data_IF_197496984767
#
_entry.id   IF_197496984767
#
_cell.length_a   1.000
_cell.length_b   1.000
_cell.length_c   1.000
_cell.angle_alpha   90.00
_cell.angle_beta   90.00
_cell.angle_gamma   90.00
#
_symmetry.space_group_name_H-M   'P 1'
#
loop_
_entity.id
_entity.type
_entity.pdbx_description
1 polymer ?
#
# COMPACT_ATOMS: atom_id res chain seq x y z
N UNK A 1 81.85 -10.23 61.25
CA UNK A 1 81.35 -11.30 61.31
C UNK A 1 80.04 -10.38 60.80
N UNK A 2 79.68 -11.73 59.38
CA UNK A 2 78.71 -11.88 58.42
C UNK A 2 77.50 -12.38 59.16
N UNK A 3 76.19 -12.19 59.27
CA UNK A 3 75.07 -13.11 58.53
C UNK A 3 73.91 -12.86 57.73
N UNK A 4 73.37 -13.70 56.95
CA UNK A 4 72.12 -13.10 56.01
C UNK A 4 71.09 -13.14 56.33
N UNK A 5 70.54 -13.34 55.01
CA UNK A 5 68.48 -13.48 55.44
C UNK A 5 67.92 -12.25 55.39
N UNK A 6 66.49 -11.82 54.04
CA UNK A 6 66.26 -12.31 53.00
C UNK A 6 65.20 -11.73 52.92
N UNK A 7 65.19 -11.78 51.21
CA UNK A 7 64.17 -11.08 50.39
C UNK A 7 62.78 -11.29 50.30
N UNK A 8 62.32 -10.81 51.58
CA UNK A 8 60.44 -11.40 50.43
C UNK A 8 59.90 -11.00 49.88
N UNK A 9 60.05 -11.72 48.79
CA UNK A 9 59.59 -11.38 47.55
C UNK A 9 57.55 -11.72 47.59
N UNK A 10 56.39 -10.82 47.61
CA UNK A 10 55.21 -10.33 47.88
C UNK A 10 55.40 -11.30 46.33
N UNK A 11 54.98 -12.78 46.15
CA UNK A 11 53.98 -13.37 45.11
C UNK A 11 52.21 -12.97 45.46
N UNK A 12 52.40 -12.10 44.00
CA UNK A 12 51.00 -11.84 43.78
C UNK A 12 50.54 -12.98 43.18
N UNK A 13 49.56 -13.59 43.81
CA UNK A 13 49.23 -15.08 42.62
C UNK A 13 48.30 -14.10 42.01
N UNK A 14 48.49 -15.14 40.84
CA UNK A 14 47.89 -14.46 39.57
C UNK A 14 46.75 -15.51 39.57
N UNK A 15 45.45 -15.33 39.50
CA UNK A 15 44.47 -16.21 39.53
C UNK A 15 44.41 -16.41 38.08
N UNK A 16 44.53 -17.60 37.69
CA UNK A 16 44.75 -18.22 36.39
C UNK A 16 43.35 -18.08 36.22
N UNK A 17 42.70 -17.78 35.56
CA UNK A 17 41.23 -18.02 34.82
C UNK A 17 41.54 -18.98 33.68
N UNK A 18 41.35 -20.31 34.46
CA UNK A 18 40.54 -21.77 33.54
C UNK A 18 40.11 -21.30 32.84
N UNK A 19 40.37 -21.76 31.56
CA UNK A 19 38.81 -21.48 30.27
C UNK A 19 38.06 -22.39 30.79
N UNK A 20 36.90 -22.31 30.06
CA UNK A 20 35.72 -22.64 30.67
C UNK A 20 35.96 -24.20 30.01
N UNK A 21 35.00 -25.34 30.46
CA UNK A 21 35.24 -26.64 29.97
C UNK A 21 34.11 -26.87 29.06
N UNK A 22 34.97 -27.21 27.62
CA UNK A 22 34.24 -27.34 26.79
C UNK A 22 33.32 -28.40 26.61
N UNK A 23 31.74 -27.91 27.09
CA UNK A 23 31.06 -29.33 27.59
C UNK A 23 30.93 -30.36 26.01
N UNK A 24 31.23 -31.16 26.31
CA UNK A 24 30.96 -32.24 25.39
C UNK A 24 29.73 -32.59 25.04
N UNK A 25 28.97 -32.18 23.68
CA UNK A 25 27.92 -32.32 22.88
C UNK A 25 27.50 -33.73 22.54
N UNK A 26 26.47 -34.79 23.05
CA UNK A 26 26.38 -35.99 22.87
C UNK A 26 25.44 -35.98 21.02
N UNK A 27 26.28 -36.69 20.23
CA UNK A 27 26.16 -37.13 19.45
C UNK A 27 25.10 -38.46 19.02
N UNK A 28 24.56 -38.46 19.55
CA UNK A 28 23.33 -39.40 19.31
C UNK A 28 22.08 -39.17 18.50
N UNK A 29 21.96 -39.93 17.79
CA UNK A 29 21.06 -39.33 17.08
C UNK A 29 19.66 -39.08 17.68
N UNK A 30 18.85 -37.79 17.05
CA UNK A 30 17.65 -36.96 17.96
C UNK A 30 16.12 -38.05 17.96
N UNK A 31 15.83 -38.73 18.64
CA UNK A 31 14.60 -39.25 19.23
C UNK A 31 13.61 -38.47 17.78
N UNK A 32 13.48 -37.40 17.84
CA UNK A 32 12.72 -36.16 17.12
C UNK A 32 13.29 -35.58 15.81
N UNK A 33 13.68 -35.84 14.68
CA UNK A 33 13.99 -34.82 13.65
C UNK A 33 13.50 -33.62 13.30
N UNK A 34 13.63 -32.21 13.39
CA UNK A 34 13.28 -31.00 13.30
C UNK A 34 12.34 -31.25 11.68
N UNK A 35 11.43 -30.70 11.58
CA UNK A 35 10.88 -30.93 10.23
C UNK A 35 10.10 -29.63 9.27
N UNK A 36 10.31 -29.78 8.55
CA UNK A 36 10.37 -28.22 7.62
C UNK A 36 8.94 -27.73 7.90
N UNK A 37 7.43 -28.15 8.60
CA UNK A 37 6.68 -27.67 9.18
C UNK A 37 6.79 -27.30 10.56
N UNK A 38 7.79 -28.03 11.55
CA UNK A 38 7.68 -27.39 12.89
C UNK A 38 8.50 -25.83 12.85
N UNK A 39 9.45 -25.96 12.11
CA UNK A 39 10.04 -24.67 11.74
C UNK A 39 9.06 -23.39 11.47
N UNK A 40 8.44 -23.44 10.23
CA UNK A 40 7.64 -22.78 9.51
C UNK A 40 6.60 -22.37 10.54
N UNK A 41 5.55 -23.09 11.47
CA UNK A 41 4.60 -23.37 12.50
C UNK A 41 5.27 -22.14 13.50
N UNK A 42 6.66 -22.69 14.37
CA UNK A 42 6.97 -22.06 15.03
C UNK A 42 7.35 -20.39 15.13
N UNK A 43 7.89 -20.41 13.73
CA UNK A 43 8.23 -19.21 12.85
C UNK A 43 7.13 -18.12 12.75
N UNK A 44 5.78 -18.80 12.88
CA UNK A 44 4.43 -18.39 12.47
C UNK A 44 4.10 -17.91 13.83
N UNK A 45 4.21 -18.61 14.78
CA UNK A 45 3.68 -18.39 16.18
C UNK A 45 4.43 -16.96 17.10
N UNK A 46 5.86 -17.35 16.48
CA UNK A 46 6.71 -15.92 17.02
C UNK A 46 6.67 -15.01 16.34
N UNK A 47 6.12 -14.70 15.42
CA UNK A 47 5.80 -13.20 14.47
C UNK A 47 4.46 -12.64 15.68
N UNK A 48 5.30 -11.76 16.03
CA UNK A 48 4.88 -10.43 16.68
C UNK A 48 3.82 -10.26 15.91
N UNK A 49 2.71 -9.76 16.34
CA UNK A 49 1.36 -9.42 15.70
C UNK A 49 1.78 -7.73 15.08
N UNK A 50 2.21 -7.99 13.81
CA UNK A 50 2.58 -6.96 13.29
C UNK A 50 2.20 -5.60 13.82
N UNK A 51 2.43 -4.83 14.86
CA UNK A 51 2.01 -3.49 15.18
C UNK A 51 0.92 -3.02 14.95
N UNK A 52 -0.97 -3.26 15.05
CA UNK A 52 -1.16 -2.90 14.31
C UNK A 52 -1.62 -0.91 14.64
N UNK A 53 -1.53 -0.43 13.52
CA UNK A 53 -2.09 0.94 13.86
C UNK A 53 -2.60 1.00 14.67
N UNK A 54 -2.43 1.56 15.73
CA UNK A 54 -3.06 3.00 16.45
C UNK A 54 -4.12 3.52 15.97
N UNK A 55 -5.10 3.09 15.82
CA UNK A 55 -6.02 4.03 14.89
C UNK A 55 -6.84 5.25 15.78
N UNK A 56 -5.95 5.78 15.56
CA UNK A 56 -6.40 7.45 16.22
C UNK A 56 -7.65 7.93 15.59
N UNK A 57 -8.39 8.20 16.29
CA UNK A 57 -9.74 9.01 15.68
C UNK A 57 -9.09 10.19 15.62
N UNK A 58 -9.09 10.57 14.05
CA UNK A 58 -8.91 12.26 13.74
C UNK A 58 -10.03 12.73 14.56
N UNK A 59 -9.57 14.09 15.18
CA UNK A 59 -10.36 14.83 16.66
C UNK A 59 -10.84 16.21 15.36
N UNK A 60 -9.98 16.60 15.30
CA UNK A 60 -9.91 18.38 14.45
C UNK A 60 -9.08 18.54 13.31
N UNK A 61 -9.70 19.39 12.51
CA UNK A 61 -9.25 19.50 10.57
C UNK A 61 -8.11 19.35 10.35
N UNK A 62 -6.98 19.54 11.47
CA UNK A 62 -5.70 20.40 11.15
C UNK A 62 -5.01 18.76 11.46
N UNK A 63 -5.36 18.27 11.95
CA UNK A 63 -5.22 16.68 12.28
C UNK A 63 -5.64 15.61 11.07
N UNK A 64 -6.98 16.60 10.15
CA UNK A 64 -6.98 15.91 8.92
C UNK A 64 -6.05 15.95 7.68
N UNK A 65 -6.00 17.33 8.13
CA UNK A 65 -4.81 18.10 7.29
C UNK A 65 -3.61 17.65 6.98
N UNK A 66 -3.47 16.92 8.41
CA UNK A 66 -2.08 16.41 8.17
C UNK A 66 -1.62 14.66 7.60
N UNK A 67 -3.18 13.65 8.05
CA UNK A 67 -3.44 12.77 7.39
C UNK A 67 -3.47 12.79 5.74
N UNK A 68 -4.55 13.80 5.46
CA UNK A 68 -4.58 14.04 4.33
C UNK A 68 -2.96 13.91 3.76
N UNK A 69 -2.40 14.96 3.85
CA UNK A 69 -0.72 15.05 3.82
C UNK A 69 -0.16 14.12 3.30
N UNK A 70 0.17 13.33 4.42
CA UNK A 70 1.04 12.02 4.86
C UNK A 70 0.41 10.92 3.67
N UNK A 71 -0.57 10.62 3.82
CA UNK A 71 -1.24 9.83 2.83
C UNK A 71 -0.98 10.15 1.40
N UNK A 72 -1.14 11.60 1.13
CA UNK A 72 -0.84 11.58 -0.36
C UNK A 72 0.25 11.64 -0.91
N UNK A 73 1.67 12.02 -0.12
CA UNK A 73 2.95 10.92 -0.02
C UNK A 73 3.19 9.66 -0.19
N UNK A 74 2.18 9.38 0.29
CA UNK A 74 2.58 7.61 0.51
C UNK A 74 1.94 7.51 -0.65
N UNK A 75 0.87 7.46 -1.39
CA UNK A 75 0.65 7.32 -2.63
C UNK A 75 1.17 7.90 -3.99
N UNK A 76 2.11 9.07 -3.50
CA UNK A 76 2.88 9.65 -5.17
C UNK A 76 4.01 9.06 -5.12
N UNK A 77 4.79 8.37 -3.55
CA UNK A 77 5.95 7.88 -3.73
C UNK A 77 5.79 6.15 -4.03
N UNK A 78 4.55 5.57 -3.75
CA UNK A 78 4.17 4.52 -4.31
C UNK A 78 4.03 3.99 -6.10
N UNK A 79 2.96 5.58 -6.37
CA UNK A 79 3.18 5.88 -7.94
C UNK A 79 4.53 6.39 -8.79
N UNK A 80 5.40 7.23 -7.67
CA UNK A 80 6.89 7.45 -8.33
C UNK A 80 7.06 6.16 -8.52
N UNK A 81 7.70 4.82 -8.09
CA UNK A 81 8.28 3.54 -7.73
C UNK A 81 7.79 3.01 -8.66
N UNK A 82 6.94 2.46 -9.29
CA UNK A 82 5.30 2.03 -9.60
C UNK A 82 4.45 2.28 -10.89
N UNK A 83 4.92 3.37 -12.16
CA UNK A 83 4.16 4.44 -12.39
C UNK A 83 3.42 3.77 -13.05
N UNK A 84 3.94 2.40 -14.22
CA UNK A 84 3.11 1.37 -14.70
C UNK A 84 1.92 1.18 -14.31
N UNK A 85 2.31 0.65 -12.84
CA UNK A 85 1.11 -0.18 -12.14
C UNK A 85 -0.24 0.46 -12.03
N UNK A 86 -1.10 0.82 -12.81
CA UNK A 86 -2.56 1.14 -12.72
C UNK A 86 -3.72 1.23 -11.46
N UNK A 87 -3.57 -0.01 -11.04
CA UNK A 87 -3.90 -0.85 -9.80
C UNK A 87 -3.52 0.42 -8.84
N UNK A 88 -2.23 0.82 -8.41
CA UNK A 88 -1.37 2.24 -7.33
C UNK A 88 -2.58 3.26 -7.82
N UNK A 89 -2.17 4.24 -9.14
CA UNK A 89 -3.23 4.95 -9.72
C UNK A 89 -4.59 4.91 -9.17
N UNK A 90 -5.37 3.89 -9.59
CA UNK A 90 -6.78 3.47 -9.04
C UNK A 90 -7.13 3.58 -7.38
N UNK A 91 -6.29 2.82 -6.78
CA UNK A 91 -6.37 3.35 -5.62
C UNK A 91 -6.24 4.81 -5.20
N UNK A 92 -5.32 5.84 -5.48
CA UNK A 92 -5.38 6.65 -5.20
C UNK A 92 -5.89 8.10 -5.35
N UNK A 93 -6.68 7.02 -6.30
CA UNK A 93 -8.08 8.24 -7.31
C UNK A 93 -9.98 7.46 -6.26
N UNK A 94 -9.68 6.75 -6.13
CA UNK A 94 -10.63 6.25 -5.20
C UNK A 94 -10.30 6.87 -3.41
N UNK A 95 -9.28 6.85 -3.26
CA UNK A 95 -8.95 7.56 -1.77
C UNK A 95 -8.88 8.70 -1.85
N UNK A 96 -8.35 9.80 -2.88
CA UNK A 96 -8.95 11.30 -3.47
C UNK A 96 -10.19 11.12 -3.57
N UNK A 97 -11.42 10.74 -3.86
CA UNK A 97 -12.88 10.35 -3.88
C UNK A 97 -13.62 10.20 -2.07
N UNK A 98 -12.57 9.42 -1.81
CA UNK A 98 -13.14 9.56 -0.49
C UNK A 98 -13.11 10.11 0.55
N UNK A 99 -11.95 11.43 0.02
CA UNK A 99 -11.47 12.34 0.76
C UNK A 99 -12.91 13.68 0.21
N UNK A 100 -13.54 13.48 -0.72
CA UNK A 100 -14.90 14.58 -1.04
C UNK A 100 -14.05 15.44 -1.98
N UNK A 101 -12.64 15.11 -2.32
CA UNK A 101 -11.95 15.93 -3.42
C UNK A 101 -11.94 15.38 -4.70
N UNK A 102 -13.32 16.22 -5.43
CA UNK A 102 -12.78 15.47 -6.81
C UNK A 102 -12.34 16.08 -7.59
N UNK A 103 -11.96 17.09 -7.69
CA UNK A 103 -11.15 18.05 -8.69
C UNK A 103 -9.40 17.26 -8.69
N UNK A 104 -9.19 16.93 -7.18
CA UNK A 104 -8.34 16.30 -6.99
C UNK A 104 -8.06 14.46 -7.70
N UNK A 105 -9.21 14.23 -7.41
CA UNK A 105 -9.56 12.26 -7.84
C UNK A 105 -9.34 13.23 -9.30
N UNK A 106 -10.34 13.71 -10.27
CA UNK A 106 -10.04 13.80 -11.87
C UNK A 106 -8.80 14.07 -12.46
N UNK A 107 -7.89 15.22 -10.97
CA UNK A 107 -6.59 15.09 -12.03
C UNK A 107 -5.43 13.51 -11.59
N UNK A 108 -6.01 13.27 -10.80
CA UNK A 108 -5.24 11.77 -10.46
C UNK A 108 -5.54 11.04 -11.33
N UNK A 109 -6.81 10.76 -12.22
CA UNK A 109 -7.34 10.05 -13.35
C UNK A 109 -6.80 10.60 -14.36
N UNK A 110 -7.03 11.83 -14.85
CA UNK A 110 -6.03 12.53 -15.95
C UNK A 110 -5.01 11.88 -16.08
N UNK A 111 -3.76 12.07 -14.97
CA UNK A 111 -2.76 11.75 -14.82
C UNK A 111 -1.93 10.38 -15.25
N UNK A 112 -3.32 9.37 -14.80
CA UNK A 112 -3.16 7.80 -15.06
C UNK A 112 -3.13 7.38 -16.70
N UNK A 113 -4.69 8.37 -17.10
CA UNK A 113 -4.78 8.66 -18.59
C UNK A 113 -3.45 8.77 -19.29
N UNK A 114 -2.37 9.90 -19.12
CA UNK A 114 -1.67 10.13 -19.58
C UNK A 114 -0.32 9.09 -20.06
N UNK A 115 -0.34 8.30 -18.66
CA UNK A 115 0.62 7.08 -18.95
C UNK A 115 0.28 5.72 -19.76
N UNK A 116 -0.95 5.65 -19.98
CA UNK A 116 -1.64 4.35 -20.12
C UNK A 116 -3.08 4.88 -20.50
N UNK A 117 -3.06 5.74 -21.56
CA UNK A 117 -4.47 5.33 -22.23
C UNK A 117 -5.16 4.39 -23.10
N UNK A 118 -4.77 3.47 -23.21
CA UNK A 118 -5.15 2.45 -24.26
C UNK A 118 -6.04 1.27 -23.08
N UNK A 119 -5.76 1.64 -21.99
CA UNK A 119 -6.51 0.60 -21.11
C UNK A 119 -7.86 1.34 -20.83
N UNK A 120 -8.78 0.81 -21.25
CA UNK A 120 -10.04 1.05 -21.49
C UNK A 120 -10.88 0.71 -19.77
N UNK A 121 -10.67 0.00 -18.70
CA UNK A 121 -10.53 0.11 -17.68
C UNK A 121 -10.26 0.84 -16.72
N UNK A 122 -9.60 2.07 -16.98
CA UNK A 122 -9.18 3.48 -16.69
C UNK A 122 -10.42 4.35 -16.62
N UNK A 123 -10.09 4.24 -17.90
CA UNK A 123 -11.41 5.00 -19.10
C UNK A 123 -13.36 5.04 -17.88
N UNK A 124 -13.25 3.41 -18.13
CA UNK A 124 -14.61 3.02 -17.41
C UNK A 124 -14.67 3.27 -16.25
N UNK A 125 -13.38 2.98 -15.26
CA UNK A 125 -13.79 3.84 -13.53
C UNK A 125 -13.92 5.19 -13.71
N UNK A 126 -13.44 6.04 -14.49
CA UNK A 126 -12.72 6.95 -14.28
C UNK A 126 -14.29 8.22 -14.90
N UNK A 127 -15.31 7.30 -15.78
CA UNK A 127 -16.26 7.95 -15.80
C UNK A 127 -17.31 7.47 -15.00
N UNK A 128 -17.21 6.29 -14.42
CA UNK A 128 -17.92 5.97 -13.39
C UNK A 128 -18.24 6.70 -11.99
N UNK A 129 -16.69 7.21 -12.31
CA UNK A 129 -16.45 8.42 -10.90
C UNK A 129 -17.38 9.25 -11.06
N UNK A 130 -17.22 9.76 -12.05
CA UNK A 130 -18.13 11.02 -12.72
C UNK A 130 -19.64 10.78 -12.57
N UNK A 131 -20.08 9.77 -12.92
CA UNK A 131 -21.17 9.61 -12.93
C UNK A 131 -22.03 8.89 -11.29
N UNK A 132 -21.22 8.75 -10.89
CA UNK A 132 -21.61 8.47 -9.09
C UNK A 132 -21.88 10.26 -8.82
N UNK A 133 -20.72 11.02 -9.06
CA UNK A 133 -21.09 12.54 -8.57
C UNK A 133 -21.65 13.19 -9.15
N UNK A 134 -22.80 12.74 -10.12
CA UNK A 134 -23.68 13.55 -10.25
C UNK A 134 -23.21 14.40 -11.85
N UNK A 135 -21.68 14.60 -12.04
CA UNK A 135 -21.05 15.39 -12.92
C UNK A 135 -21.02 15.12 -14.96
N UNK A 136 -22.37 14.56 -15.20
CA UNK A 136 -22.96 14.37 -16.59
C UNK A 136 -22.14 14.69 -17.46
N UNK A 137 -22.00 16.34 -17.47
CA UNK A 137 -20.91 17.13 -18.57
C UNK A 137 -19.53 16.55 -18.44
N UNK A 138 -18.70 16.42 -17.69
CA UNK A 138 -17.38 15.55 -17.32
C UNK A 138 -17.67 14.54 -18.08
N UNK A 139 -18.74 13.69 -17.57
CA UNK A 139 -18.44 12.24 -17.81
C UNK A 139 -18.85 12.07 -19.82
N UNK A 140 -19.71 13.04 -20.19
CA UNK A 140 -20.06 13.14 -21.78
C UNK A 140 -18.84 13.29 -22.37
N UNK A 141 -18.08 14.41 -21.82
CA UNK A 141 -16.70 15.10 -22.60
C UNK A 141 -15.76 13.45 -22.42
N UNK A 142 -15.47 13.03 -21.34
CA UNK A 142 -14.70 12.05 -21.27
C UNK A 142 -15.46 11.34 -22.15
N UNK A 143 -16.38 10.51 -22.21
CA UNK A 143 -17.01 9.55 -23.29
C UNK A 143 -16.61 10.27 -25.18
N UNK A 144 -16.94 10.94 -25.41
CA UNK A 144 -15.88 11.47 -26.45
C UNK A 144 -14.98 11.61 -26.59
N UNK A 145 -14.12 11.87 -25.40
CA UNK A 145 -12.40 11.71 -26.08
C UNK A 145 -12.47 9.84 -26.02
N UNK A 146 -12.23 9.67 -24.85
CA UNK A 146 -12.37 7.76 -24.83
C UNK A 146 -12.95 7.48 -26.58
N UNK A 147 -14.09 7.74 -26.90
CA UNK A 147 -14.27 7.00 -28.31
C UNK A 147 -13.69 7.90 -29.60
N UNK A 148 -13.35 8.63 -29.51
CA UNK A 148 -12.30 9.45 -30.63
C UNK A 148 -11.14 9.07 -30.32
N UNK A 149 -10.32 8.27 -29.22
CA UNK A 149 -8.96 8.15 -29.17
C UNK A 149 -8.59 6.50 -29.42
N UNK A 150 -10.03 5.82 -29.22
CA UNK A 150 -9.61 4.16 -29.16
C UNK A 150 -11.53 4.05 -29.73
N UNK A 151 -12.04 4.29 -30.76
CA UNK A 151 -12.56 3.84 -32.04
C UNK A 151 -13.07 2.50 -32.27
N UNK A 152 -11.91 1.74 -32.02
CA UNK A 152 -12.44 0.36 -32.20
C UNK A 152 -12.96 -0.40 -31.33
N UNK A 153 -12.99 0.25 -29.71
CA UNK A 153 -13.38 -0.37 -29.09
C UNK A 153 -14.79 -0.32 -28.43
N UNK A 154 -15.74 -1.57 -28.87
CA UNK A 154 -17.21 -1.35 -29.16
C UNK A 154 -17.12 -0.89 -27.70
N UNK A 155 -16.63 -1.57 -26.49
CA UNK A 155 -17.59 -1.87 -25.33
C UNK A 155 -17.88 -0.36 -24.86
N UNK A 156 -17.08 0.63 -25.56
CA UNK A 156 -17.01 2.01 -25.08
C UNK A 156 -17.87 2.52 -25.86
N UNK A 157 -18.21 2.46 -26.86
CA UNK A 157 -19.79 2.70 -27.30
C UNK A 157 -20.68 2.52 -26.67
N UNK A 158 -20.96 1.36 -26.67
CA UNK A 158 -22.10 0.79 -25.91
C UNK A 158 -22.24 1.15 -24.31
N UNK A 159 -20.97 1.65 -23.85
CA UNK A 159 -21.41 2.30 -22.23
C UNK A 159 -21.86 3.86 -22.54
N UNK A 160 -21.49 4.35 -23.52
CA UNK A 160 -22.03 5.83 -24.20
C UNK A 160 -22.90 6.00 -24.39
N UNK A 161 -23.91 4.34 -25.26
CA UNK A 161 -24.97 5.18 -25.72
C UNK A 161 -25.80 4.79 -24.61
N UNK A 162 -25.51 3.60 -23.36
CA UNK A 162 -26.62 3.35 -22.19
C UNK A 162 -26.66 4.49 -21.50
N UNK A 163 -25.76 5.17 -21.33
CA UNK A 163 -25.29 6.29 -20.69
C UNK A 163 -26.39 7.35 -20.78
N UNK A 164 -26.07 7.98 -22.52
CA UNK A 164 -27.59 8.58 -22.87
C UNK A 164 -28.77 8.60 -23.27
N UNK A 165 -29.21 7.36 -23.19
CA UNK A 165 -30.11 6.23 -23.05
C UNK A 165 -30.75 7.09 -21.61
N UNK A 166 -29.89 6.25 -20.39
CA UNK A 166 -30.26 6.33 -19.03
C UNK A 166 -30.69 7.80 -18.84
N UNK A 167 -29.56 8.97 -19.37
CA UNK A 167 -29.97 9.87 -19.24
C UNK A 167 -31.11 10.98 -20.18
N UNK A 168 -31.38 10.85 -21.56
CA UNK A 168 -32.51 10.86 -21.89
C UNK A 168 -33.83 9.90 -21.53
N UNK A 169 -34.00 8.99 -21.04
CA UNK A 169 -35.11 8.43 -20.82
C UNK A 169 -35.46 9.60 -18.96
N UNK A 170 -34.83 9.91 -18.05
CA UNK A 170 -34.96 11.22 -17.01
C UNK A 170 -35.46 12.40 -17.66
N UNK A 171 -35.42 12.99 -18.94
CA UNK A 171 -35.27 13.99 -19.46
C UNK A 171 -37.22 13.51 -20.56
N UNK A 172 -37.14 12.53 -20.99
CA UNK A 172 -38.32 12.28 -21.37
C UNK A 172 -39.53 10.80 -20.43
N UNK A 173 -39.59 11.71 -19.29
CA UNK A 173 -40.81 11.45 -18.15
C UNK A 173 -42.02 11.74 -18.98
N UNK A 174 -43.22 10.99 -19.07
CA UNK A 174 -43.86 11.52 -19.94
C UNK A 174 -44.31 12.77 -19.02
N UNK A 175 -44.08 14.04 -20.02
CA UNK A 175 -44.94 15.41 -19.91
C UNK A 175 -46.35 15.34 -20.20
N UNK A 176 -46.99 15.18 -19.70
CA UNK A 176 -48.28 15.16 -19.50
C UNK A 176 -49.04 15.64 -20.18
N UNK A 177 -50.06 15.39 -20.89
CA UNK A 177 -51.28 16.29 -21.30
C UNK A 177 -51.58 17.09 -22.61
#
# INVERSE_FOLDING_TARGET
MADPLGTSLHHKTVEKRLPRPTKVKNKTPAPVQITAEQIVREAKERQDDEMAPRLGRITDAEELAEYRLKKRKEFEDTIRRVRWNQGAWVKYAKWEESQGDLGRAASVWERTLDVDYHNVSVWLKYVDMEMRHRRINHARNLWDRAVSLLPRVDQLWYKYIHMEEMLGNVAGGPAGV
#
